data_IF_053477552101
#
_entry.id   IF_053477552101
#
_cell.length_a   1.000
_cell.length_b   1.000
_cell.length_c   1.000
_cell.angle_alpha   90.00
_cell.angle_beta   90.00
_cell.angle_gamma   90.00
#
_symmetry.space_group_name_H-M   'P 1'
#
loop_
_entity.id
_entity.type
_entity.pdbx_description
1 polymer ?
#
# COMPACT_ATOMS: atom_id res chain seq x y z
N UNK A 1 57.12 -53.90 -22.24
CA UNK A 1 56.40 -53.82 -21.02
C UNK A 1 55.71 -52.65 -20.47
N UNK A 2 55.28 -51.82 -21.64
CA UNK A 2 54.10 -50.62 -21.19
C UNK A 2 52.59 -50.86 -20.83
N UNK A 3 52.03 -51.82 -21.38
CA UNK A 3 50.86 -51.71 -21.16
C UNK A 3 50.70 -52.08 -19.38
N UNK A 4 51.29 -53.14 -19.11
CA UNK A 4 50.85 -53.63 -17.25
C UNK A 4 50.86 -52.42 -16.48
N UNK A 5 51.28 -51.13 -16.87
CA UNK A 5 51.48 -49.78 -16.07
C UNK A 5 50.27 -49.16 -15.57
N UNK A 6 49.69 -49.22 -17.28
CA UNK A 6 48.71 -48.42 -17.65
C UNK A 6 47.56 -49.08 -17.27
N UNK A 7 47.72 -50.28 -17.04
CA UNK A 7 46.40 -51.25 -16.58
C UNK A 7 46.07 -51.05 -14.92
N UNK A 8 47.34 -50.83 -14.10
CA UNK A 8 47.71 -50.57 -13.01
C UNK A 8 47.30 -49.19 -12.58
N UNK A 9 47.83 -48.64 -13.34
CA UNK A 9 46.80 -46.88 -13.43
C UNK A 9 45.92 -47.01 -13.51
N UNK A 10 45.31 -47.58 -14.59
CA UNK A 10 43.39 -47.42 -14.65
C UNK A 10 43.02 -47.76 -13.78
N UNK A 11 42.83 -48.75 -12.98
CA UNK A 11 42.42 -49.45 -12.10
C UNK A 11 42.34 -48.46 -10.84
N UNK A 12 43.75 -48.06 -10.35
CA UNK A 12 43.97 -47.13 -9.00
C UNK A 12 43.00 -45.48 -9.56
N UNK A 13 43.02 -45.42 -10.82
CA UNK A 13 42.04 -44.18 -11.18
C UNK A 13 40.99 -44.50 -11.01
N UNK A 14 40.06 -45.52 -11.38
CA UNK A 14 38.73 -46.16 -11.15
C UNK A 14 38.57 -46.34 -9.47
N UNK A 15 39.07 -46.88 -8.34
CA UNK A 15 39.21 -46.76 -7.15
C UNK A 15 39.08 -45.43 -6.69
N UNK A 16 40.15 -44.10 -6.72
CA UNK A 16 39.84 -43.23 -6.66
C UNK A 16 38.76 -42.59 -6.81
N UNK A 17 37.94 -42.31 -8.72
CA UNK A 17 36.94 -42.04 -8.37
C UNK A 17 35.88 -42.60 -8.06
N UNK A 18 35.34 -44.06 -7.41
CA UNK A 18 34.89 -44.32 -6.73
C UNK A 18 33.97 -43.77 -5.25
N UNK A 19 35.41 -43.38 -4.51
CA UNK A 19 35.54 -42.39 -3.52
C UNK A 19 35.04 -40.87 -3.45
N UNK A 20 35.84 -40.70 -5.04
CA UNK A 20 35.24 -39.20 -4.98
C UNK A 20 33.76 -39.16 -5.29
N UNK A 21 33.78 -40.14 -5.62
CA UNK A 21 31.70 -39.88 -6.84
C UNK A 21 30.59 -40.15 -5.53
N UNK A 22 31.63 -41.22 -4.21
CA UNK A 22 30.46 -41.29 -2.90
C UNK A 22 30.55 -39.83 -2.27
N UNK A 23 31.39 -39.19 -1.94
CA UNK A 23 31.39 -37.70 -1.45
C UNK A 23 30.64 -36.98 -2.07
N UNK A 24 30.80 -36.71 -3.58
CA UNK A 24 29.65 -35.96 -4.10
C UNK A 24 28.36 -36.49 -4.51
N UNK A 25 28.14 -37.20 -4.20
CA UNK A 25 26.48 -37.95 -4.45
C UNK A 25 25.66 -37.46 -2.91
N UNK A 26 26.94 -37.82 -1.88
CA UNK A 26 25.84 -37.17 -0.14
C UNK A 26 25.82 -35.90 -0.64
N UNK A 27 26.48 -35.15 -1.04
CA UNK A 27 26.49 -33.63 -0.89
C UNK A 27 25.46 -33.05 -1.00
N UNK A 28 25.45 -33.58 -3.12
CA UNK A 28 24.33 -33.06 -3.57
C UNK A 28 22.81 -33.77 -3.79
N UNK A 29 22.62 -35.09 -2.58
CA UNK A 29 21.52 -35.27 -2.39
C UNK A 29 20.77 -34.41 -1.27
N UNK A 30 21.70 -33.74 -0.33
CA UNK A 30 21.20 -32.84 0.47
C UNK A 30 21.06 -31.84 0.08
N UNK A 31 21.78 -30.98 -1.02
CA UNK A 31 21.26 -29.58 -1.31
C UNK A 31 20.19 -30.16 -2.39
N UNK A 32 19.73 -31.19 -2.64
CA UNK A 32 18.37 -31.64 -3.41
C UNK A 32 17.33 -31.81 -2.56
N UNK A 33 17.24 -31.81 -1.45
CA UNK A 33 16.35 -32.12 -0.68
C UNK A 33 15.70 -30.37 -0.19
N UNK A 34 16.85 -29.85 0.40
CA UNK A 34 16.50 -28.25 0.86
C UNK A 34 16.04 -27.37 -0.05
N UNK A 35 16.59 -27.93 -1.43
CA UNK A 35 16.01 -27.17 -2.91
C UNK A 35 14.54 -26.91 -2.77
N UNK A 36 14.22 -28.48 -2.95
CA UNK A 36 12.37 -29.09 -3.08
C UNK A 36 11.88 -28.23 -2.40
N UNK A 37 12.11 -28.85 -0.71
CA UNK A 37 11.75 -28.80 0.09
C UNK A 37 11.25 -26.76 0.46
N UNK A 38 11.75 -25.86 0.55
CA UNK A 38 12.66 -24.55 0.21
C UNK A 38 11.38 -24.13 -0.97
N UNK A 39 11.80 -24.67 -2.06
CA UNK A 39 10.81 -24.28 -3.13
C UNK A 39 8.89 -24.74 -2.97
N UNK A 40 8.81 -26.06 -2.36
CA UNK A 40 7.32 -26.25 -1.87
C UNK A 40 6.99 -25.52 -0.91
N UNK A 41 7.95 -24.90 0.25
CA UNK A 41 7.32 -23.89 0.89
C UNK A 41 7.14 -22.83 0.69
N UNK A 42 8.52 -22.12 -0.47
CA UNK A 42 7.69 -20.92 -1.05
C UNK A 42 6.92 -20.95 -2.10
N UNK A 43 6.37 -21.82 -2.76
CA UNK A 43 5.29 -21.95 -3.40
C UNK A 43 3.93 -22.17 -2.40
N UNK A 44 3.60 -23.02 -1.45
CA UNK A 44 2.51 -23.03 -1.04
C UNK A 44 2.41 -21.93 0.09
N UNK A 45 3.37 -21.24 0.71
CA UNK A 45 3.45 -19.67 1.50
C UNK A 45 2.98 -18.93 0.69
N UNK A 46 3.39 -18.89 -0.69
CA UNK A 46 2.93 -18.04 -1.56
C UNK A 46 1.70 -17.78 -1.79
N UNK A 47 0.70 -18.74 -2.12
CA UNK A 47 -0.27 -19.49 -2.20
C UNK A 47 -1.18 -19.13 -1.68
N UNK A 48 -0.88 -19.46 0.45
CA UNK A 48 -1.45 -19.11 1.00
C UNK A 48 -1.76 -17.57 1.47
N UNK A 49 -0.49 -16.48 1.31
CA UNK A 49 -0.62 -15.13 1.28
C UNK A 49 -1.49 -14.43 0.37
N UNK A 50 -1.70 -15.31 -1.18
CA UNK A 50 -2.56 -14.73 -2.49
C UNK A 50 -4.03 -14.99 -1.60
N UNK A 51 -3.93 -16.28 -1.26
CA UNK A 51 -5.63 -16.37 -0.67
C UNK A 51 -5.90 -15.28 0.51
N UNK A 52 -4.99 -14.86 1.61
CA UNK A 52 -5.38 -14.02 2.64
C UNK A 52 -5.79 -12.42 1.50
N UNK A 53 -4.77 -12.27 0.58
CA UNK A 53 -5.04 -10.85 0.21
C UNK A 53 -6.59 -11.10 -0.22
N UNK A 54 -6.80 -12.10 -1.06
CA UNK A 54 -8.22 -12.02 -2.20
C UNK A 54 -9.15 -12.34 -0.83
N UNK A 55 -9.32 -12.92 0.56
CA UNK A 55 -10.41 -12.94 1.34
C UNK A 55 -10.60 -11.43 2.06
N UNK A 56 -8.97 -10.96 1.93
CA UNK A 56 -9.56 -9.51 2.64
C UNK A 56 -10.10 -8.75 1.57
N UNK A 57 -9.26 -8.33 0.41
CA UNK A 57 -9.86 -7.60 -0.68
C UNK A 57 -11.64 -7.73 -0.60
N UNK A 58 -12.35 -9.04 -0.90
CA UNK A 58 -13.63 -9.44 -0.93
C UNK A 58 -14.12 -8.94 0.34
N UNK A 59 -13.95 -9.19 1.63
CA UNK A 59 -14.03 -8.77 2.84
C UNK A 59 -14.31 -7.33 2.95
N UNK A 60 -13.67 -6.27 2.70
CA UNK A 60 -13.66 -4.83 2.30
C UNK A 60 -14.33 -4.22 1.15
N UNK A 61 -14.59 -4.73 -0.04
CA UNK A 61 -15.51 -4.77 -0.89
C UNK A 61 -16.76 -5.33 -1.29
N UNK A 62 -17.10 -6.32 -0.71
CA UNK A 62 -18.27 -6.89 -0.64
C UNK A 62 -18.90 -7.47 0.67
N UNK A 63 -18.04 -7.36 1.51
CA UNK A 63 -18.32 -7.97 3.23
C UNK A 63 -18.40 -6.83 4.19
N UNK A 64 -19.20 -7.04 5.02
CA UNK A 64 -19.37 -6.62 5.91
C UNK A 64 -17.90 -5.37 6.76
N UNK A 65 -17.26 -5.36 6.36
CA UNK A 65 -16.05 -4.38 6.21
C UNK A 65 -16.47 -3.12 5.04
N UNK A 66 -16.96 -3.28 3.98
CA UNK A 66 -17.40 -2.27 3.02
C UNK A 66 -17.82 -0.88 3.74
N UNK A 67 -16.88 0.12 3.09
CA UNK A 67 -16.95 1.42 3.96
C UNK A 67 -18.28 2.10 3.31
N UNK A 68 -18.99 2.53 4.16
CA UNK A 68 -20.38 3.03 3.98
C UNK A 68 -20.18 4.08 3.20
N UNK A 69 -20.77 4.09 1.93
CA UNK A 69 -21.04 5.49 1.21
C UNK A 69 -21.32 6.96 1.67
N UNK A 70 -20.31 7.90 1.29
CA UNK A 70 -20.32 9.20 2.41
C UNK A 70 -21.40 10.07 1.50
N UNK A 71 -22.46 10.88 1.75
CA UNK A 71 -23.38 10.72 1.19
C UNK A 71 -22.78 12.36 -0.14
N UNK A 72 -23.15 12.11 -1.39
CA UNK A 72 -22.58 13.26 -2.22
C UNK A 72 -23.19 14.79 -1.83
N UNK A 73 -22.59 15.60 -1.36
CA UNK A 73 -23.17 17.05 -1.46
C UNK A 73 -24.02 17.62 -2.81
N UNK A 74 -25.23 17.71 -2.34
CA UNK A 74 -26.42 18.44 -3.22
C UNK A 74 -25.96 19.94 -3.21
N UNK A 75 -25.99 20.04 -4.57
CA UNK A 75 -25.51 21.28 -4.70
C UNK A 75 -26.46 22.69 -4.27
N UNK A 76 -26.59 23.03 -2.85
CA UNK A 76 -28.26 23.82 -3.06
C UNK A 76 -27.92 25.34 -3.60
N UNK A 77 -28.30 25.33 -4.83
CA UNK A 77 -28.73 26.73 -5.79
C UNK A 77 -28.67 27.72 -4.87
N UNK A 78 -27.91 28.75 -4.11
CA UNK A 78 -28.34 29.87 -3.49
C UNK A 78 -28.91 31.26 -4.26
N UNK A 79 -30.07 30.75 -4.29
CA UNK A 79 -30.80 32.16 -5.27
C UNK A 79 -30.21 33.69 -4.50
N UNK A 80 -29.64 34.51 -5.60
CA UNK A 80 -29.26 35.63 -5.34
C UNK A 80 -30.37 36.65 -4.40
N UNK A 81 -30.77 37.10 -3.49
CA UNK A 81 -31.71 37.99 -3.81
C UNK A 81 -31.88 39.15 -4.30
N UNK A 82 -33.02 39.43 -5.52
CA UNK A 82 -32.88 40.70 -6.10
C UNK A 82 -32.89 41.86 -5.72
N UNK A 83 -32.00 42.54 -6.16
CA UNK A 83 -31.92 44.00 -5.44
C UNK A 83 -33.39 44.82 -5.31
N UNK A 84 -33.78 45.33 -4.07
CA UNK A 84 -34.76 46.17 -3.60
C UNK A 84 -34.70 47.68 -4.40
N UNK A 85 -35.74 47.96 -5.17
CA UNK A 85 -35.82 48.99 -5.83
C UNK A 85 -34.77 50.22 -4.43
N UNK A 86 -34.49 51.18 -5.00
CA UNK A 86 -33.93 52.02 -4.17
C UNK A 86 -35.40 53.41 -4.36
N UNK A 87 -35.63 53.58 -3.40
CA UNK A 87 -36.59 54.45 -2.75
C UNK A 87 -35.52 55.85 -2.54
N UNK A 88 -35.76 57.35 -3.32
CA UNK A 88 -35.08 57.88 -3.09
C UNK A 88 -36.05 59.00 -2.36
N UNK A 89 -35.94 59.45 -0.86
CA UNK A 89 -36.85 60.21 -0.47
C UNK A 89 -35.79 61.65 -0.22
N UNK A 90 -36.64 62.39 -0.54
CA UNK A 90 -35.82 63.90 -0.81
C UNK A 90 -35.62 64.65 0.86
N UNK A 91 -34.17 65.52 0.81
CA UNK A 91 -34.05 66.06 1.62
C UNK A 91 -34.55 67.72 2.00
N UNK A 92 -35.60 68.29 2.96
CA UNK A 92 -34.89 69.48 2.89
C UNK A 92 -34.49 70.10 4.36
N UNK A 93 -33.90 71.12 4.74
CA UNK A 93 -33.02 71.88 5.72
C UNK A 93 -34.48 72.81 6.15
N UNK A 94 -33.95 72.88 7.89
CA UNK A 94 -34.05 74.50 8.19
C UNK A 94 -34.79 74.08 9.63
N UNK A 95 -33.72 74.00 10.82
CA UNK A 95 -33.26 75.54 11.61
C UNK A 95 -34.41 76.30 13.10
N UNK A 96 -33.98 76.90 13.50
CA UNK A 96 -32.95 76.76 14.74
C UNK A 96 -33.31 76.43 15.98
N UNK A 97 -32.33 77.12 17.19
CA UNK A 97 -32.77 77.16 18.43
C UNK A 97 -33.03 76.28 19.70
N UNK A 98 -32.20 76.63 20.59
CA UNK A 98 -31.09 77.62 21.67
C UNK A 98 -30.14 76.70 22.26
N UNK A 99 -29.07 76.79 22.29
CA UNK A 99 -27.95 76.30 23.05
C UNK A 99 -28.15 77.50 24.18
N UNK A 100 -28.12 77.30 25.99
CA UNK A 100 -26.58 77.96 26.49
C UNK A 100 -26.29 76.69 27.25
N UNK A 101 -25.03 76.09 26.51
CA UNK A 101 -23.21 75.98 27.60
C UNK A 101 -23.31 76.68 29.22
N UNK A 102 -22.61 75.90 30.04
CA UNK A 102 -21.69 75.20 30.27
C UNK A 102 -21.75 74.32 31.72
N UNK A 103 -21.35 73.58 32.38
CA UNK A 103 -19.65 73.71 33.13
C UNK A 103 -19.53 72.27 33.48
N UNK A 104 -17.72 72.35 33.74
CA UNK A 104 -17.42 70.81 33.67
C UNK A 104 -16.43 70.14 35.18
N UNK A 105 -16.33 68.93 34.80
CA UNK A 105 -15.67 68.12 35.26
C UNK A 105 -15.81 68.18 37.24
N UNK A 106 -15.59 67.34 37.65
CA UNK A 106 -14.89 66.53 38.79
C UNK A 106 -14.89 65.05 39.10
#
# INVERSE_FOLDING_TARGET
MAQAGKDRESREARERARVYQARQTFHEGQNRRRTRDNLIAGIGGGLAIAVIVVVQTLFFTVGPGAPVPEPTPTSTTSTEPSPAPEQSEPVPSDSPSTEPSPTPTS
#
